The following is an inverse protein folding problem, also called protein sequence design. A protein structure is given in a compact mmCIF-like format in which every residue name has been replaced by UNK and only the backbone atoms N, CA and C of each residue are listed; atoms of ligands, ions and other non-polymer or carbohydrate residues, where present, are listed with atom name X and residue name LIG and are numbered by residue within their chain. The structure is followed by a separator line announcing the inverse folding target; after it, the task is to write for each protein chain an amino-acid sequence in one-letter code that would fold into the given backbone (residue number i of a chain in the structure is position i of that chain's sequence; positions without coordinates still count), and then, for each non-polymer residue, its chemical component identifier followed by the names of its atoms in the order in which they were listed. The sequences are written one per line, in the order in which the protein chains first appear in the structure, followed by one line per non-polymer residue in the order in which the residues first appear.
data_IF_586457679621
#
_entry.id   IF_586457679621
#
_cell.length_a   1.000
_cell.length_b   1.000
_cell.length_c   1.000
_cell.angle_alpha   90.00
_cell.angle_beta   90.00
_cell.angle_gamma   90.00
#
_symmetry.space_group_name_H-M   'P 1'
#
loop_
_entity.id
_entity.type
_entity.pdbx_description
1 polymer ?
#
# COMPACT_ATOMS: atom_id res chain seq x y z
N UNK A 1 2.59 26.34 30.21
CA UNK A 1 3.29 26.00 28.95
C UNK A 1 2.34 25.16 28.47
N UNK A 2 2.00 24.95 26.85
CA UNK A 2 1.84 24.30 25.61
C UNK A 2 2.99 23.15 25.77
N UNK A 3 2.26 22.11 25.63
CA UNK A 3 3.55 21.10 25.58
C UNK A 3 4.18 21.00 23.99
N UNK A 4 5.07 21.40 24.20
CA UNK A 4 6.18 21.52 23.23
C UNK A 4 6.44 19.89 22.40
N UNK A 5 6.39 20.01 21.32
CA UNK A 5 6.71 18.51 20.44
C UNK A 5 8.30 18.71 20.59
N UNK A 6 8.79 17.27 20.56
CA UNK A 6 10.04 17.29 21.10
C UNK A 6 10.15 16.52 19.59
N UNK A 7 11.99 16.07 19.42
CA UNK A 7 12.37 15.35 18.06
C UNK A 7 12.59 14.01 18.84
N UNK A 8 12.17 12.67 17.80
CA UNK A 8 12.23 12.16 17.83
C UNK A 8 13.70 10.90 17.56
N UNK A 9 14.32 9.64 18.22
CA UNK A 9 15.45 9.51 17.19
C UNK A 9 15.78 9.60 15.74
N UNK A 10 14.59 9.47 15.20
CA UNK A 10 14.44 9.54 13.58
C UNK A 10 14.47 10.58 12.94
N UNK A 11 14.07 11.61 13.98
CA UNK A 11 14.30 13.30 13.48
C UNK A 11 12.86 13.58 13.13
N UNK A 12 12.30 12.95 13.72
CA UNK A 12 10.69 12.99 13.17
C UNK A 12 10.17 13.95 14.61
N UNK A 13 8.65 14.82 14.32
CA UNK A 13 7.77 15.49 15.90
C UNK A 13 7.46 14.35 16.50
N UNK A 14 7.66 14.05 17.60
CA UNK A 14 6.48 13.46 18.50
C UNK A 14 5.25 13.64 18.71
N UNK A 15 4.50 15.17 17.54
CA UNK A 15 3.74 15.33 17.39
C UNK A 15 3.38 15.50 16.11
N UNK A 16 2.31 14.72 15.13
CA UNK A 16 1.45 15.06 14.25
C UNK A 16 0.48 14.90 13.58
N UNK A 17 -0.24 15.92 13.13
CA UNK A 17 -1.76 15.99 12.70
C UNK A 17 -1.50 15.45 11.66
N UNK A 18 -3.07 14.45 11.14
CA UNK A 18 -3.54 13.98 9.49
C UNK A 18 -4.26 14.01 9.36
N UNK A 19 -5.51 15.30 10.63
CA UNK A 19 -6.53 15.11 9.89
C UNK A 19 -7.03 15.70 8.41
N UNK A 20 -5.80 16.60 7.65
CA UNK A 20 -5.56 16.71 6.55
C UNK A 20 -5.53 16.15 5.18
N UNK A 21 -4.91 14.87 6.10
CA UNK A 21 -4.11 13.93 5.14
C UNK A 21 -5.38 13.42 3.86
N UNK A 22 -4.45 13.20 2.59
CA UNK A 22 -5.51 12.51 1.53
C UNK A 22 -5.65 11.30 1.24
N UNK A 23 -4.86 10.60 2.71
CA UNK A 23 -4.18 9.19 2.60
C UNK A 23 -5.72 8.66 3.44
N UNK A 24 -6.67 9.56 4.49
CA UNK A 24 -7.23 9.57 5.47
C UNK A 24 -8.68 8.47 4.04
N UNK A 25 -8.67 7.11 5.11
CA UNK A 25 -9.98 6.55 4.07
C UNK A 25 -11.82 6.78 4.45
N UNK A 26 -11.75 7.76 5.12
CA UNK A 26 -13.35 7.82 6.02
C UNK A 26 -13.82 9.06 6.09
N UNK A 27 -13.10 10.04 5.20
CA UNK A 27 -13.33 11.56 5.30
C UNK A 27 -14.40 11.42 4.44
N UNK A 28 -15.70 10.35 3.76
CA UNK A 28 -16.90 11.12 3.23
C UNK A 28 -17.68 9.27 3.38
N UNK A 29 -18.43 9.59 3.70
CA UNK A 29 -19.71 8.19 4.08
C UNK A 29 -19.24 7.27 2.64
N UNK A 30 -18.96 8.22 1.54
CA UNK A 30 -18.82 6.96 0.63
C UNK A 30 -17.05 6.28 0.02
N UNK A 31 -15.96 6.79 0.50
CA UNK A 31 -15.27 6.56 0.94
C UNK A 31 -15.23 5.50 1.80
N UNK A 32 -15.66 5.40 3.08
CA UNK A 32 -15.73 4.87 4.19
C UNK A 32 -16.74 3.17 3.99
N UNK A 33 -17.84 3.58 3.32
CA UNK A 33 -18.52 2.48 2.72
C UNK A 33 -17.46 1.58 1.66
N UNK A 34 -16.45 1.91 1.52
CA UNK A 34 -15.43 0.99 0.30
C UNK A 34 -14.45 0.34 1.25
N UNK A 35 -13.86 0.62 2.38
CA UNK A 35 -13.47 -0.03 3.69
C UNK A 35 -13.95 -1.02 4.51
N UNK A 36 -13.78 -2.08 4.18
CA UNK A 36 -14.25 -3.54 5.23
C UNK A 36 -13.49 -3.27 6.50
N UNK A 37 -13.57 -3.18 7.50
CA UNK A 37 -12.79 -3.92 8.46
C UNK A 37 -12.45 -5.10 8.48
N UNK A 38 -11.07 -5.51 8.28
CA UNK A 38 -11.04 -6.80 8.71
C UNK A 38 -10.16 -6.92 9.28
N UNK A 39 -9.83 -8.28 9.91
CA UNK A 39 -9.44 -8.65 11.19
C UNK A 39 -7.74 -9.24 10.71
N UNK A 40 -6.74 -8.31 11.82
CA UNK A 40 -5.22 -8.96 11.16
C UNK A 40 -5.50 -10.35 10.73
N UNK A 41 -4.46 -10.79 9.51
CA UNK A 41 -4.57 -12.11 8.90
C UNK A 41 -2.90 -11.37 8.53
N UNK A 42 -2.40 -13.11 7.95
CA UNK A 42 -1.14 -12.75 7.24
C UNK A 42 -1.23 -12.90 5.98
N UNK A 43 -1.95 -11.99 4.95
CA UNK A 43 -1.91 -11.66 3.76
C UNK A 43 -2.98 -10.35 3.96
N UNK A 44 -2.34 -9.49 3.37
CA UNK A 44 -2.20 -8.35 2.76
C UNK A 44 -2.88 -7.69 1.63
N UNK A 45 -3.98 -7.18 1.27
CA UNK A 45 -4.09 -6.32 -0.10
C UNK A 45 -3.61 -5.53 -0.65
N UNK A 46 -2.79 -5.14 -1.36
CA UNK A 46 -2.47 -4.05 -2.36
C UNK A 46 -3.21 -3.28 -3.22
N UNK A 47 -3.45 -2.03 -3.30
CA UNK A 47 -3.72 -1.08 -4.07
C UNK A 47 -3.13 -0.34 -4.70
N UNK A 48 -3.44 0.51 -5.78
CA UNK A 48 -2.38 1.95 -6.28
C UNK A 48 -1.01 1.64 -6.44
N UNK A 49 -0.88 0.25 -6.61
CA UNK A 49 0.31 -0.19 -7.31
C UNK A 49 1.33 0.34 -8.53
N UNK A 50 2.40 0.64 -9.28
CA UNK A 50 2.71 1.00 -10.35
C UNK A 50 2.57 -0.18 -11.29
N UNK A 51 1.59 0.25 -12.52
CA UNK A 51 1.20 -1.20 -13.60
C UNK A 51 2.17 -1.85 -13.44
N UNK A 52 3.22 -1.70 -14.20
CA UNK A 52 4.48 -2.72 -14.53
C UNK A 52 4.94 -3.43 -13.29
N UNK A 53 4.31 -3.26 -11.92
CA UNK A 53 5.04 -3.85 -10.47
C UNK A 53 5.14 -5.46 -10.72
N UNK A 54 6.31 -6.12 -10.46
CA UNK A 54 6.49 -7.34 -10.56
C UNK A 54 6.69 -8.02 -9.26
N UNK A 55 6.71 -9.16 -8.59
CA UNK A 55 6.87 -9.57 -7.48
C UNK A 55 7.89 -9.03 -7.15
N UNK A 56 9.17 -9.40 -7.74
CA UNK A 56 10.49 -8.77 -7.80
C UNK A 56 10.39 -7.62 -6.82
N UNK A 57 9.68 -6.31 -7.31
CA UNK A 57 9.57 -4.70 -6.43
C UNK A 57 9.21 -5.06 -5.04
N UNK A 58 8.42 -5.57 -4.81
CA UNK A 58 7.99 -5.92 -3.31
C UNK A 58 8.73 -6.58 -2.28
N UNK A 59 9.28 -7.84 -2.85
CA UNK A 59 10.16 -8.41 -1.82
C UNK A 59 12.17 -7.45 -2.05
N UNK A 60 12.46 -7.19 -2.85
CA UNK A 60 13.76 -6.79 -3.24
C UNK A 60 13.94 -4.97 -3.08
N UNK A 61 12.93 -4.33 -3.44
CA UNK A 61 13.24 -3.18 -3.42
C UNK A 61 12.57 -2.53 -2.36
N UNK A 62 11.32 -2.87 -2.01
CA UNK A 62 10.42 -1.79 -0.61
C UNK A 62 10.92 -2.83 0.75
N UNK A 63 11.01 -4.27 0.17
CA UNK A 63 11.61 -4.63 1.72
C UNK A 63 12.81 -4.65 2.09
N UNK A 64 13.74 -4.42 1.26
CA UNK A 64 14.94 -3.91 1.10
C UNK A 64 15.42 -2.34 2.53
N UNK A 65 14.64 -1.71 1.46
CA UNK A 65 14.99 -0.13 1.41
C UNK A 65 14.10 -0.02 3.44
N UNK A 66 12.83 -0.53 3.11
CA UNK A 66 12.54 -0.82 5.00
C UNK A 66 12.71 -1.47 5.89
N UNK A 67 13.68 -2.53 5.81
CA UNK A 67 14.19 -3.40 6.51
C UNK A 67 13.08 -4.20 7.09
N UNK A 68 12.26 -4.66 6.25
CA UNK A 68 11.03 -5.90 6.89
C UNK A 68 11.58 -6.80 6.21
N UNK A 69 10.54 -8.24 6.62
CA UNK A 69 11.03 -9.06 5.54
C UNK A 69 10.06 -9.21 4.57
N UNK A 70 10.59 -9.92 3.60
CA UNK A 70 9.97 -9.99 2.52
C UNK A 70 8.46 -11.13 2.25
N UNK A 71 7.42 -10.91 1.30
CA UNK A 71 6.40 -12.02 1.31
C UNK A 71 6.75 -12.93 0.67
N UNK A 72 6.33 -14.11 1.24
CA UNK A 72 6.49 -15.47 1.43
C UNK A 72 5.67 -15.93 -0.04
N UNK A 73 4.71 -15.03 -0.60
CA UNK A 73 4.52 -15.22 -1.91
C UNK A 73 3.53 -13.93 -2.05
N UNK A 74 3.70 -13.71 -3.71
CA UNK A 74 3.27 -12.53 -4.07
C UNK A 74 1.98 -12.59 -5.35
N UNK A 75 0.92 -12.50 -5.36
CA UNK A 75 0.20 -12.65 -6.42
C UNK A 75 -0.80 -11.01 -6.77
N UNK A 76 -0.05 -10.80 -8.35
CA UNK A 76 -0.71 -10.09 -9.00
C UNK A 76 -2.35 -9.71 -9.99
N UNK A 77 -3.17 -9.62 -9.17
CA UNK A 77 -4.34 -9.62 -9.81
C UNK A 77 -4.48 -9.29 -11.47
N UNK A 78 -4.23 -9.72 -12.39
CA UNK A 78 -4.23 -9.49 -13.84
C UNK A 78 -5.54 -8.20 -14.09
N UNK A 79 -5.09 -7.28 -14.07
CA UNK A 79 -6.16 -6.18 -14.59
C UNK A 79 -5.78 -6.26 -16.15
N UNK A 80 -7.06 -6.15 -16.71
CA UNK A 80 -6.94 -6.13 -18.20
C UNK A 80 -6.69 -4.87 -18.66
N UNK A 81 -5.09 -4.53 -18.70
CA UNK A 81 -4.59 -3.50 -19.43
C UNK A 81 -5.33 -3.48 -20.87
N UNK A 82 -6.19 -2.30 -21.12
CA UNK A 82 -7.16 -2.10 -22.32
C UNK A 82 -6.14 -1.11 -22.64
N UNK A 83 -5.09 -1.50 -23.27
CA UNK A 83 -4.68 -0.85 -24.57
C UNK A 83 -5.54 -0.77 -25.68
N UNK A 84 -6.67 -0.22 -25.04
CA UNK A 84 -7.62 0.24 -26.59
C UNK A 84 -6.88 1.50 -27.21
N UNK A 85 -6.81 0.93 -28.57
CA UNK A 85 -5.69 1.96 -29.20
C UNK A 85 -7.05 3.11 -30.29
N UNK A 86 -8.16 3.04 -29.47
CA UNK A 86 -9.20 3.37 -29.50
C UNK A 86 -10.26 3.69 -28.66
N UNK A 87 -10.92 5.19 -28.28
CA UNK A 87 -11.66 5.21 -27.19
C UNK A 87 -11.33 5.22 -26.02
N UNK A 88 -10.60 6.68 -25.34
CA UNK A 88 -10.60 7.68 -24.28
C UNK A 88 -10.86 6.74 -22.96
N UNK A 89 -11.77 5.23 -22.80
CA UNK A 89 -11.25 5.08 -21.61
C UNK A 89 -10.20 4.72 -20.85
N UNK A 90 -9.96 5.24 -19.35
CA UNK A 90 -8.89 4.99 -18.80
C UNK A 90 -8.83 3.57 -18.28
N UNK A 91 -7.76 2.50 -19.08
CA UNK A 91 -7.42 1.60 -18.82
C UNK A 91 -6.94 1.44 -17.07
N UNK A 92 -7.03 0.23 -16.61
CA UNK A 92 -6.35 0.37 -14.81
C UNK A 92 -5.22 0.52 -14.69
N UNK A 93 -5.04 2.00 -14.60
CA UNK A 93 -3.52 3.11 -14.41
C UNK A 93 -3.09 2.62 -13.39
N UNK A 94 -3.06 1.61 -12.84
CA UNK A 94 -2.17 0.82 -11.29
C UNK A 94 -2.59 -0.67 -11.06
N UNK A 95 -1.40 -1.00 -10.93
CA UNK A 95 -2.01 -2.96 -10.10
C UNK A 95 -2.56 -3.11 -8.81
N UNK A 96 -2.91 -3.86 -8.28
CA UNK A 96 -3.30 -4.65 -7.52
C UNK A 96 -3.29 -6.36 -7.06
N UNK A 97 -3.55 -6.50 -5.90
CA UNK A 97 -3.19 -7.85 -5.81
C UNK A 97 -2.70 -8.17 -4.29
N UNK A 98 -2.70 -9.64 -4.28
CA UNK A 98 -2.01 -9.82 -2.30
C UNK A 98 -0.28 -10.17 -2.11
N UNK A 99 -0.16 -9.77 -0.87
CA UNK A 99 0.98 -10.26 -0.32
C UNK A 99 0.73 -11.05 0.59
N UNK A 100 1.61 -12.64 0.90
CA UNK A 100 1.34 -13.18 1.83
C UNK A 100 3.02 -13.42 2.48
N UNK A 101 2.48 -13.17 3.97
CA UNK A 101 4.18 -13.92 5.19
C UNK A 101 3.67 -15.06 6.03
N UNK A 102 4.34 -15.54 6.29
CA UNK A 102 4.36 -16.23 7.33
C UNK A 102 4.02 -16.46 8.35
N UNK A 103 3.37 -14.97 9.26
CA UNK A 103 2.78 -14.62 10.09
C UNK A 103 2.07 -13.59 10.22
N UNK A 104 0.78 -13.17 11.17
CA UNK A 104 0.20 -12.18 11.51
C UNK A 104 1.19 -10.88 11.63
N UNK A 105 2.28 -11.29 12.38
CA UNK A 105 3.20 -9.83 12.85
C UNK A 105 4.04 -9.57 11.71
N UNK A 106 4.36 -10.35 11.54
CA UNK A 106 5.57 -10.05 9.45
C UNK A 106 4.53 -9.31 9.10
N UNK A 107 3.13 -9.70 8.76
CA UNK A 107 2.64 -9.01 7.93
C UNK A 107 1.79 -7.62 7.94
N UNK A 108 1.73 -7.49 9.78
CA UNK A 108 1.48 -5.78 10.69
C UNK A 108 2.87 -5.04 10.64
N UNK A 109 4.01 -6.13 10.82
CA UNK A 109 4.84 -5.10 10.48
C UNK A 109 4.86 -4.32 8.96
N UNK A 110 4.98 -5.48 8.08
CA UNK A 110 5.09 -4.76 6.97
C UNK A 110 3.50 -3.63 6.53
N UNK A 111 2.83 -4.01 7.16
CA UNK A 111 1.46 -3.25 6.71
C UNK A 111 2.07 -2.03 7.50
N UNK A 112 2.55 -2.06 8.63
CA UNK A 112 2.64 -0.42 9.17
C UNK A 112 3.66 0.21 8.28
N UNK A 113 4.58 -0.37 8.17
CA UNK A 113 5.96 0.13 7.39
C UNK A 113 6.19 0.35 5.78
N UNK A 114 4.88 -0.15 5.02
CA UNK A 114 4.84 -0.45 3.73
C UNK A 114 3.47 1.04 3.25
N UNK A 115 2.37 0.71 4.16
CA UNK A 115 1.38 1.68 3.30
C UNK A 115 1.53 2.81 3.57
N UNK A 116 1.30 3.58 2.26
CA UNK A 116 1.49 4.88 1.60
C UNK A 116 3.22 4.87 1.11
N UNK A 117 3.80 3.90 0.99
CA UNK A 117 4.94 4.04 -0.05
C UNK A 117 5.12 4.48 -1.02
N UNK A 118 5.83 5.08 -1.31
CA UNK A 118 5.64 6.16 -3.05
C UNK A 118 6.76 5.56 -4.13
N UNK A 119 5.88 4.77 -4.41
CA UNK A 119 6.52 3.77 -5.69
C UNK A 119 7.03 4.82 -7.00
N UNK A 120 8.12 4.70 -7.73
CA UNK A 120 8.25 5.64 -8.86
C UNK A 120 6.88 5.55 -9.89
N UNK A 121 6.75 6.79 -10.49
CA UNK A 121 5.80 6.49 -11.50
C UNK A 121 6.44 7.41 -13.18
N UNK A 122 7.17 6.34 -14.03
CA UNK A 122 7.95 6.53 -15.01
C UNK A 122 7.16 7.36 -15.73
N UNK A 123 5.61 7.28 -15.72
CA UNK A 123 4.80 8.11 -17.06
C UNK A 123 4.10 8.99 -16.97
N UNK A 124 4.65 9.38 -15.12
CA UNK A 124 3.97 10.91 -14.54
C UNK A 124 4.60 11.85 -13.87
N UNK A 125 4.14 12.75 -13.35
CA UNK A 125 4.73 13.70 -12.20
C UNK A 125 4.77 13.19 -10.86
N UNK A 126 3.90 12.61 -10.76
CA UNK A 126 3.07 12.25 -9.38
C UNK A 126 3.44 10.80 -8.80
N UNK A 127 4.34 9.99 -7.56
CA UNK A 127 4.62 8.77 -7.84
C UNK A 127 2.96 8.13 -7.21
N UNK A 128 3.10 6.55 -7.29
CA UNK A 128 1.91 5.81 -7.00
C UNK A 128 2.18 5.27 -5.80
N UNK A 129 1.09 6.17 -5.18
CA UNK A 129 0.98 5.58 -3.30
C UNK A 129 0.08 4.56 -3.10
N UNK A 130 1.59 3.64 -2.35
CA UNK A 130 0.60 2.06 -1.73
C UNK A 130 -0.29 2.23 -0.85
N UNK A 131 -1.46 1.19 -1.47
CA UNK A 131 -2.60 1.28 -0.40
C UNK A 131 -2.20 -0.56 0.23
N UNK A 132 -2.46 -0.62 1.45
CA UNK A 132 -2.43 -1.91 2.13
C UNK A 132 -4.00 -2.21 2.81
N UNK A 133 -4.22 -3.16 2.98
CA UNK A 133 -5.07 -3.68 4.08
C UNK A 133 -4.95 -5.01 4.26
N UNK A 134 -5.89 -5.74 5.44
CA UNK A 134 -5.80 -6.94 5.45
C UNK A 134 -6.63 -7.75 4.58
N UNK A 135 -6.21 -8.60 4.02
CA UNK A 135 -7.22 -9.71 3.31
C UNK A 135 -7.85 -10.87 3.88
N UNK A 136 -9.44 -11.39 3.58
CA UNK A 136 -9.45 -12.08 3.80
C UNK A 136 -9.62 -13.66 3.49
N UNK A 137 -8.38 -13.35 2.28
CA UNK A 137 -7.60 -14.36 1.65
C UNK A 137 -7.10 -15.50 2.39
N UNK A 138 -7.07 -16.40 2.22
CA UNK A 138 -6.33 -17.46 3.72
C UNK A 138 -4.86 -17.83 3.10
N UNK A 139 -4.32 -17.47 1.28
CA UNK A 139 -3.56 -17.55 0.55
C UNK A 139 -3.47 -16.30 -0.52
N UNK A 140 -2.35 -15.96 -0.62
CA UNK A 140 -1.69 -15.05 -2.20
C UNK A 140 -1.69 -16.40 -3.50
N UNK A 141 -2.38 -17.52 -3.33
CA UNK A 141 -2.05 -17.98 -5.11
C UNK A 141 -2.98 -17.50 -6.02
#
# INVERSE_FOLDING_TARGET
MLGQSYTLDDGSNSFKDFHGSRNNRFNSPEQAAKNRIQHPSNVLHFFNAQPEATADIFSQVICDELGIKCPSNVKLFTGKIFVDLSDGAPGERSASGLLEWESINDAMEALAMMNHYQMQNPNGPYPYTLKLCFSTAQHAN
#
